data_IF_745376770764
#
_entry.id   IF_745376770764
#
_cell.length_a   1.000
_cell.length_b   1.000
_cell.length_c   1.000
_cell.angle_alpha   90.00
_cell.angle_beta   90.00
_cell.angle_gamma   90.00
#
_symmetry.space_group_name_H-M   'P 1'
#
loop_
_entity.id
_entity.type
_entity.pdbx_description
1 polymer ?
#
# COMPACT_ATOMS: atom_id res chain seq x y z
N UNK A 1 4.12 -12.62 -6.50
CA UNK A 1 4.08 -11.37 -7.84
C UNK A 1 2.62 -11.11 -7.76
N UNK A 2 2.41 -10.02 -7.81
CA UNK A 2 0.94 -9.26 -7.44
C UNK A 2 0.54 -8.76 -8.93
N UNK A 3 -0.97 -9.22 -9.06
CA UNK A 3 -1.39 -8.90 -10.78
C UNK A 3 -2.77 -7.93 -10.52
N UNK A 4 -3.11 -7.65 -11.77
CA UNK A 4 -4.79 -6.87 -11.64
C UNK A 4 -5.37 -8.17 -11.20
N UNK A 5 -6.58 -7.89 -10.38
CA UNK A 5 -7.47 -8.47 -9.70
C UNK A 5 -7.45 -9.33 -8.63
N UNK A 6 -5.64 -9.23 -8.02
CA UNK A 6 -5.52 -9.44 -6.66
C UNK A 6 -6.05 -9.08 -5.83
N UNK A 7 -6.33 -9.32 -4.55
CA UNK A 7 -7.01 -8.84 -3.24
C UNK A 7 -5.87 -9.17 -1.88
N UNK A 8 -5.72 -7.99 -1.67
CA UNK A 8 -4.81 -7.60 -0.40
C UNK A 8 -5.32 -7.44 0.49
N UNK A 9 -5.06 -7.99 1.67
CA UNK A 9 -5.77 -8.21 3.34
C UNK A 9 -7.21 -7.73 3.21
N UNK A 10 -7.84 -8.95 2.11
CA UNK A 10 -9.30 -9.70 2.05
C UNK A 10 -9.97 -7.65 1.80
N UNK A 11 -9.34 -6.77 1.33
CA UNK A 11 -9.79 -5.52 1.61
C UNK A 11 -9.37 -4.78 0.47
N UNK A 12 -8.10 -4.73 -0.30
CA UNK A 12 -8.33 -3.80 -1.44
C UNK A 12 -7.57 -4.78 -2.82
N UNK A 13 -8.59 -4.54 -3.62
CA UNK A 13 -8.72 -5.39 -5.10
C UNK A 13 -7.85 -4.84 -6.31
N UNK A 14 -6.76 -5.08 -6.67
CA UNK A 14 -5.78 -4.43 -7.83
C UNK A 14 -6.76 -3.89 -8.96
N UNK A 15 -6.94 -2.93 -9.43
CA UNK A 15 -7.81 -2.77 -10.16
C UNK A 15 -7.34 -2.43 -11.97
N UNK A 16 -5.44 -2.64 -12.18
CA UNK A 16 -5.37 -2.21 -13.45
C UNK A 16 -3.93 -2.82 -12.92
N UNK A 17 -2.38 -2.55 -13.99
CA UNK A 17 -1.23 -2.74 -13.72
C UNK A 17 -0.68 -1.36 -13.00
N UNK A 18 0.40 -1.33 -12.71
CA UNK A 18 0.92 -0.72 -11.51
C UNK A 18 0.98 0.60 -12.30
N UNK A 19 1.04 1.59 -11.66
CA UNK A 19 0.98 3.21 -12.11
C UNK A 19 1.84 3.71 -12.15
N UNK A 20 2.58 3.26 -11.15
CA UNK A 20 4.50 3.87 -10.79
C UNK A 20 5.20 2.94 -10.11
N UNK A 21 6.43 2.96 -10.09
CA UNK A 21 7.66 2.10 -10.23
C UNK A 21 8.88 3.12 -9.68
N UNK A 22 8.83 2.66 -8.52
CA UNK A 22 9.85 3.43 -7.18
C UNK A 22 11.36 2.16 -7.07
N UNK A 23 11.99 2.54 -6.29
CA UNK A 23 13.35 1.74 -6.83
C UNK A 23 13.03 0.72 -5.43
N UNK A 24 12.11 0.69 -4.61
CA UNK A 24 11.40 -0.44 -3.63
C UNK A 24 10.51 -0.46 -3.61
N UNK A 25 9.50 0.11 -4.78
CA UNK A 25 8.07 -0.11 -4.40
C UNK A 25 7.64 0.17 -5.59
N UNK A 26 6.31 -0.67 -6.07
CA UNK A 26 5.46 -0.64 -6.90
C UNK A 26 4.08 0.00 -6.25
N UNK A 27 3.71 1.09 -7.11
CA UNK A 27 2.41 1.88 -6.93
C UNK A 27 1.45 1.18 -7.89
N UNK A 28 0.32 0.66 -6.93
CA UNK A 28 -1.05 -0.03 -8.26
C UNK A 28 -2.42 0.91 -7.65
N UNK A 29 -2.94 0.89 -9.09
CA UNK A 29 -4.34 1.26 -8.57
C UNK A 29 -5.31 0.47 -8.43
N UNK A 30 -5.82 0.52 -6.99
CA UNK A 30 -6.91 -0.64 -6.23
C UNK A 30 -8.40 0.06 -5.63
N UNK A 31 -9.21 -0.80 -5.56
CA UNK A 31 -10.54 -0.03 -4.68
C UNK A 31 -10.76 -1.05 -3.52
N UNK A 32 -11.10 -0.21 -2.78
CA UNK A 32 -11.01 -0.66 -0.99
C UNK A 32 -12.95 -1.19 -1.39
N UNK A 33 -13.18 -2.53 -1.05
CA UNK A 33 -14.26 -3.53 -1.27
C UNK A 33 -15.34 -2.88 -0.60
N UNK A 34 -15.03 -2.49 0.73
CA UNK A 34 -16.19 -2.49 2.21
C UNK A 34 -16.45 -1.04 1.67
N UNK A 35 -16.27 0.41 1.34
CA UNK A 35 -16.69 1.46 0.49
C UNK A 35 -16.74 1.51 -1.09
N UNK A 36 -16.29 0.82 -1.27
CA UNK A 36 -16.01 1.36 -3.07
C UNK A 36 -15.57 2.19 -3.27
N UNK A 37 -14.07 2.65 -2.08
CA UNK A 37 -13.62 4.06 -2.45
C UNK A 37 -12.00 3.65 -3.18
N UNK A 38 -11.60 4.39 -4.54
CA UNK A 38 -10.22 4.63 -5.30
C UNK A 38 -9.43 4.73 -3.94
N UNK A 39 -8.21 4.27 -3.80
CA UNK A 39 -7.01 4.11 -3.43
C UNK A 39 -5.89 3.72 -3.89
N UNK A 40 -4.57 3.86 -3.83
CA UNK A 40 -4.00 3.63 -4.10
C UNK A 40 -2.89 2.50 -2.95
N UNK A 41 -2.26 1.23 -3.75
CA UNK A 41 -2.03 0.58 -2.82
C UNK A 41 -0.02 0.51 -3.40
N UNK A 42 0.35 0.85 -2.39
CA UNK A 42 1.65 0.83 -2.43
C UNK A 42 2.29 -0.41 -1.56
N UNK A 43 2.98 -1.22 -2.56
CA UNK A 43 3.52 -2.46 -2.34
C UNK A 43 5.28 -2.65 -2.69
N UNK A 44 6.05 -2.97 -1.16
CA UNK A 44 7.08 -2.98 -0.66
C UNK A 44 7.75 -4.46 -1.90
N UNK A 45 9.11 -3.88 -2.37
CA UNK A 45 9.82 -5.55 -3.02
C UNK A 45 10.49 -6.10 -1.88
N UNK A 46 10.10 -7.44 -1.64
CA UNK A 46 10.21 -8.27 -0.92
C UNK A 46 11.89 -8.43 -0.23
N UNK A 47 12.86 -7.95 -1.73
CA UNK A 47 14.14 -8.04 -1.51
C UNK A 47 15.06 -6.98 -1.30
N UNK A 48 14.05 -5.71 -0.94
CA UNK A 48 15.23 -4.50 -0.95
C UNK A 48 14.76 -4.00 0.07
N UNK A 49 14.53 -4.87 1.27
CA UNK A 49 13.82 -4.49 2.77
C UNK A 49 14.48 -5.35 3.69
N UNK A 50 15.04 -4.78 4.60
CA UNK A 50 15.38 -5.05 5.82
C UNK A 50 14.36 -5.12 6.92
N UNK A 51 13.85 -6.26 8.09
CA UNK A 51 12.75 -6.01 8.57
C UNK A 51 13.04 -4.64 9.91
N UNK A 52 13.87 -4.56 10.11
CA UNK A 52 14.17 -2.78 10.38
C UNK A 52 13.51 -1.64 9.66
N UNK A 53 13.70 -1.66 8.46
CA UNK A 53 12.86 -0.56 7.62
C UNK A 53 11.43 -0.73 7.27
N UNK A 54 11.11 -2.11 7.60
CA UNK A 54 9.32 -2.60 7.71
C UNK A 54 8.96 -1.87 8.57
N UNK A 55 9.52 -1.82 10.00
CA UNK A 55 9.43 -1.16 11.75
C UNK A 55 8.98 0.18 11.21
N UNK A 56 10.32 0.89 11.01
CA UNK A 56 10.63 2.11 10.66
C UNK A 56 9.19 2.51 10.21
N UNK A 57 9.19 2.56 8.49
CA UNK A 57 8.05 2.71 7.67
C UNK A 57 6.58 2.31 8.14
N UNK A 58 6.29 1.33 9.00
CA UNK A 58 5.07 1.29 9.72
C UNK A 58 5.13 2.30 10.69
N UNK A 59 6.11 2.50 11.55
CA UNK A 59 5.51 3.61 12.42
C UNK A 59 5.63 5.24 11.54
N UNK A 60 6.36 5.21 10.68
CA UNK A 60 6.08 6.67 10.15
C UNK A 60 4.72 6.70 9.53
N UNK A 61 4.28 5.44 8.89
CA UNK A 61 2.75 5.56 8.09
C UNK A 61 1.47 5.70 9.07
N UNK A 62 2.11 4.45 10.41
CA UNK A 62 0.55 4.91 11.41
C UNK A 62 0.92 6.46 11.55
N UNK A 63 2.01 7.23 12.12
CA UNK A 63 1.88 8.35 12.44
C UNK A 63 1.51 9.45 11.31
N UNK A 64 1.36 9.12 10.09
CA UNK A 64 0.53 10.02 9.09
C UNK A 64 -1.13 9.08 9.01
N UNK A 65 -1.23 8.44 9.30
CA UNK A 65 -2.91 7.81 9.23
C UNK A 65 -3.99 9.27 9.66
N UNK A 66 -5.25 9.16 8.74
CA UNK A 66 -5.60 10.15 9.41
C UNK A 66 -5.64 11.72 8.74
N UNK A 67 -3.92 12.03 8.79
CA UNK A 67 -3.36 13.28 8.16
C UNK A 67 -4.07 13.57 6.75
N UNK A 68 -4.95 13.93 6.50
CA UNK A 68 -5.28 14.60 5.01
C UNK A 68 -5.40 16.38 5.56
N UNK A 69 -4.49 16.57 5.45
CA UNK A 69 -4.33 18.31 4.54
C UNK A 69 -5.19 18.36 3.17
N UNK A 70 -5.54 19.90 2.89
CA UNK A 70 -6.01 20.09 1.81
C UNK A 70 -5.26 20.10 0.68
N UNK A 71 -4.22 19.02 0.52
CA UNK A 71 -2.88 18.73 -0.36
C UNK A 71 -2.57 17.46 -0.09
N UNK A 72 -2.97 16.53 0.98
CA UNK A 72 -2.25 15.84 1.90
C UNK A 72 -3.14 14.16 1.21
N UNK A 73 -2.80 12.76 0.50
CA UNK A 73 -3.63 11.93 0.42
C UNK A 73 -3.36 11.23 1.95
N UNK A 74 -4.57 11.19 2.17
CA UNK A 74 -4.96 10.52 3.32
C UNK A 74 -4.42 8.88 3.46
N UNK A 75 -3.08 8.19 4.34
CA UNK A 75 -2.69 7.29 4.29
C UNK A 75 -4.17 6.23 5.19
N UNK A 76 -4.25 5.27 4.51
CA UNK A 76 -5.40 4.44 5.56
C UNK A 76 -4.59 3.50 6.14
N UNK A 77 -3.28 2.82 6.17
CA UNK A 77 -2.94 1.64 6.50
C UNK A 77 -1.42 1.45 6.26
N UNK A 78 -0.84 0.34 6.74
CA UNK A 78 0.00 -0.57 6.83
C UNK A 78 -0.37 -2.47 6.98
N UNK A 79 -0.15 -2.69 5.93
CA UNK A 79 -0.48 -3.92 5.56
C UNK A 79 0.24 -5.18 5.13
N UNK A 80 0.29 -6.27 5.92
CA UNK A 80 1.31 -7.46 5.30
C UNK A 80 0.31 -8.78 5.26
N UNK A 81 0.98 -9.84 4.27
CA UNK A 81 0.59 -10.75 4.04
C UNK A 81 1.57 -11.73 3.19
N UNK A 82 1.79 -13.10 3.12
CA UNK A 82 2.76 -13.92 2.35
C UNK A 82 4.36 -13.03 2.49
N UNK A 83 4.85 -12.49 3.49
CA UNK A 83 6.12 -12.44 3.55
C UNK A 83 6.04 -10.87 2.88
N UNK A 84 4.89 -10.29 2.44
CA UNK A 84 5.18 -9.17 1.87
C UNK A 84 4.56 -7.77 2.74
N UNK A 85 4.78 -6.77 2.31
CA UNK A 85 3.99 -5.23 3.14
C UNK A 85 3.85 -4.24 2.00
N UNK A 86 2.54 -3.55 2.35
CA UNK A 86 2.13 -2.78 2.05
C UNK A 86 1.39 -1.58 1.88
N UNK A 87 1.31 -0.69 2.00
CA UNK A 87 0.92 0.80 2.09
C UNK A 87 -0.54 1.07 1.63
N UNK A 88 -1.29 1.79 1.88
CA UNK A 88 -2.86 2.25 1.18
C UNK A 88 -2.94 3.96 1.61
N UNK A 89 -3.24 4.20 0.32
CA UNK A 89 -3.60 6.17 0.62
C UNK A 89 -4.83 6.23 -0.71
#
# INVERSE_FOLDING_TARGET
>A
MFSTGSVLSERFRLEGPPIGAGSTVEVWPATELATGRAVVVKVLHRHLVDPADIGAAANSASAAIGLAGPAGVAVLGVFSGDGRWWLVA
#
